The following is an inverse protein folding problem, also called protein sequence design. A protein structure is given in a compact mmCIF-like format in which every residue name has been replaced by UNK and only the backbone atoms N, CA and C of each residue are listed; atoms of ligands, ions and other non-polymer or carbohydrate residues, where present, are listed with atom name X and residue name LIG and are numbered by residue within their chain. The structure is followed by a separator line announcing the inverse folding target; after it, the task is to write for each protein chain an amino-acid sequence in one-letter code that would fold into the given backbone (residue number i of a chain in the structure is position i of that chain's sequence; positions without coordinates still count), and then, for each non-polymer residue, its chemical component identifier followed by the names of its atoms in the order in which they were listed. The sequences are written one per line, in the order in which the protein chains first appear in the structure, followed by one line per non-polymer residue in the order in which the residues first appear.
data_IF_359911896608
#
_entry.id   IF_359911896608
#
_cell.length_a   1.000
_cell.length_b   1.000
_cell.length_c   1.000
_cell.angle_alpha   90.00
_cell.angle_beta   90.00
_cell.angle_gamma   90.00
#
_symmetry.space_group_name_H-M   'P 1'
#
loop_
_entity.id
_entity.type
_entity.pdbx_description
1 polymer ?
#
# COMPACT_ATOMS: atom_id res chain seq x y z
N UNK A 1 -5.63 4.43 12.16
CA UNK A 1 -6.32 3.29 11.97
C UNK A 1 -7.01 3.73 11.07
N UNK A 2 -7.88 2.97 9.53
CA UNK A 2 -8.67 3.28 8.57
C UNK A 2 -9.95 3.77 9.06
N UNK A 3 -10.61 2.88 9.90
CA UNK A 3 -11.82 3.29 10.53
C UNK A 3 -12.33 4.07 11.76
N UNK A 4 -11.27 4.88 12.25
CA UNK A 4 -11.12 6.00 13.04
C UNK A 4 -10.77 7.35 12.17
N UNK A 5 -10.85 7.82 10.50
CA UNK A 5 -10.37 8.43 10.41
C UNK A 5 -11.85 9.78 10.01
N UNK A 6 -11.21 10.78 10.04
CA UNK A 6 -12.83 12.05 10.18
C UNK A 6 -12.80 11.68 8.94
N UNK A 7 -14.45 12.27 8.34
CA UNK A 7 -15.05 12.28 7.41
C UNK A 7 -14.60 13.00 6.24
N UNK A 8 -14.17 14.20 6.71
CA UNK A 8 -12.92 15.31 5.87
C UNK A 8 -12.30 14.51 5.13
N UNK A 9 -11.63 13.22 5.29
CA UNK A 9 -10.14 12.80 5.33
C UNK A 9 -10.69 12.03 3.54
N UNK A 10 -9.34 11.89 2.98
CA UNK A 10 -9.68 10.92 1.58
C UNK A 10 -8.44 9.95 1.81
N UNK A 11 -8.78 8.81 1.56
CA UNK A 11 -7.37 7.77 2.16
C UNK A 11 -7.65 6.79 0.98
N UNK A 12 -6.62 6.05 -0.04
CA UNK A 12 -6.77 5.47 -1.05
C UNK A 12 -5.68 4.32 -0.25
N UNK A 13 -6.46 3.16 -0.43
CA UNK A 13 -6.00 1.88 0.42
C UNK A 13 -5.41 0.90 -1.04
N UNK A 14 -4.15 0.44 -0.86
CA UNK A 14 -3.74 -0.46 -2.07
C UNK A 14 -3.67 -1.78 -1.39
N UNK A 15 -4.29 -2.95 -1.12
CA UNK A 15 -4.17 -4.32 -0.56
C UNK A 15 -4.04 -5.50 -1.30
N UNK A 16 -3.02 -6.19 -1.08
CA UNK A 16 -2.54 -7.20 -1.88
C UNK A 16 -3.14 -8.58 -0.92
N UNK A 17 -4.22 -9.40 -1.72
CA UNK A 17 -4.81 -10.61 -1.25
C UNK A 17 -4.65 -11.69 -2.35
N UNK A 18 -4.75 -13.06 -2.10
CA UNK A 18 -4.17 -14.48 -2.79
C UNK A 18 -5.23 -13.76 -3.73
N UNK A 19 -6.56 -13.88 -3.94
CA UNK A 19 -7.68 -13.79 -4.42
C UNK A 19 -8.87 -13.18 -4.32
N UNK A 20 -10.19 -12.80 -4.97
CA UNK A 20 -11.22 -12.41 -4.88
C UNK A 20 -11.69 -12.88 -3.69
N UNK A 21 -12.20 -13.68 -2.90
CA UNK A 21 -12.63 -14.01 -1.70
C UNK A 21 -11.92 -13.84 -0.88
N UNK A 22 -10.62 -13.27 -0.56
CA UNK A 22 -10.22 -12.49 0.64
C UNK A 22 -10.22 -11.03 1.00
N UNK A 23 -11.09 -10.32 -0.22
CA UNK A 23 -11.73 -8.94 -0.33
C UNK A 23 -12.66 -8.46 0.99
N UNK A 24 -12.35 -7.80 1.63
CA UNK A 24 -13.26 -7.15 2.66
C UNK A 24 -13.58 -5.31 2.60
N UNK A 25 -15.32 -5.68 3.00
CA UNK A 25 -15.57 -4.42 3.22
C UNK A 25 -15.11 -3.51 4.35
N UNK A 26 -14.04 -2.25 3.90
CA UNK A 26 -13.36 -1.50 5.22
C UNK A 26 -14.28 -0.22 5.28
N UNK A 27 -15.09 -0.67 6.35
CA UNK A 27 -15.49 0.57 7.11
C UNK A 27 -14.35 1.67 7.16
N UNK A 28 -15.51 3.15 6.76
CA UNK A 28 -14.58 4.47 7.29
C UNK A 28 -15.47 5.20 7.60
N UNK A 29 -15.50 6.35 8.13
CA UNK A 29 -16.00 7.80 8.19
C UNK A 29 -15.68 8.60 6.78
N UNK A 30 -14.37 8.19 6.48
CA UNK A 30 -13.29 9.21 5.44
C UNK A 30 -13.92 8.24 3.84
N UNK A 31 -13.46 9.11 2.80
CA UNK A 31 -13.46 8.76 1.67
C UNK A 31 -12.54 7.74 1.28
N UNK A 32 -13.17 6.46 1.26
CA UNK A 32 -12.21 5.75 1.13
C UNK A 32 -11.75 4.84 -0.60
N UNK A 33 -11.19 5.31 -1.30
CA UNK A 33 -10.91 4.42 -2.17
C UNK A 33 -10.13 2.78 -2.28
N UNK A 34 -10.22 1.86 -2.40
CA UNK A 34 -9.50 0.45 -2.57
C UNK A 34 -8.91 -0.05 -3.98
N UNK A 35 -7.82 0.14 -3.93
CA UNK A 35 -7.09 -1.17 -5.11
C UNK A 35 -6.92 -2.59 -4.00
N UNK A 36 -7.54 -3.23 -4.84
CA UNK A 36 -7.28 -5.23 -4.57
C UNK A 36 -6.46 -5.06 -5.45
N UNK A 37 -5.25 -5.94 -5.53
CA UNK A 37 -4.15 -6.77 -5.69
C UNK A 37 -4.34 -7.76 -5.52
N UNK A 38 -4.56 -8.50 -7.02
CA UNK A 38 -4.70 -10.29 -6.30
C UNK A 38 -3.37 -11.07 -6.67
N UNK A 39 -2.88 -11.84 -5.87
CA UNK A 39 -1.94 -12.82 -6.35
C UNK A 39 -1.80 -13.51 -7.26
N UNK A 40 -3.66 -14.50 -7.11
CA UNK A 40 -4.12 -15.15 -8.21
C UNK A 40 -3.85 -14.40 -9.68
N UNK A 41 -2.96 -15.39 -10.91
CA UNK A 41 -3.39 -15.10 -12.13
C UNK A 41 -1.73 -14.12 -12.22
N UNK A 42 -0.95 -13.82 -11.16
CA UNK A 42 0.44 -12.80 -11.17
C UNK A 42 0.03 -11.58 -12.33
N UNK A 43 -0.70 -10.78 -13.10
CA UNK A 43 -0.64 -10.23 -14.04
C UNK A 43 0.07 -8.56 -12.96
N UNK A 44 -0.67 -8.47 -11.59
CA UNK A 44 -0.17 -6.97 -11.12
C UNK A 44 0.79 -7.68 -9.52
N UNK A 45 1.22 -6.60 -9.45
CA UNK A 45 1.84 -7.19 -8.09
C UNK A 45 1.95 -5.54 -7.01
N UNK A 46 2.09 -5.56 -5.62
CA UNK A 46 1.89 -4.53 -5.32
C UNK A 46 2.58 -3.11 -5.39
N UNK A 47 3.65 -3.83 -5.63
CA UNK A 47 4.85 -2.44 -6.10
C UNK A 47 4.19 -2.28 -7.20
N UNK A 48 4.40 -2.78 -8.49
CA UNK A 48 4.08 -2.07 -9.28
C UNK A 48 2.44 -1.37 -9.38
N UNK A 49 1.57 -1.01 -8.62
CA UNK A 49 0.29 -0.68 -8.80
C UNK A 49 0.98 0.27 -7.63
N UNK A 50 1.64 0.24 -6.82
CA UNK A 50 1.70 1.99 -6.14
C UNK A 50 2.62 2.66 -6.73
N UNK A 51 3.22 2.29 -7.75
CA UNK A 51 4.31 2.93 -8.75
C UNK A 51 3.27 3.64 -9.63
N UNK A 52 2.05 2.87 -10.31
CA UNK A 52 1.69 3.77 -11.09
C UNK A 52 0.13 4.67 -10.78
N UNK A 53 0.67 4.51 -9.12
CA UNK A 53 -0.45 5.57 -8.66
C UNK A 53 -0.79 6.79 -9.05
N UNK A 54 -1.63 7.81 -9.12
CA UNK A 54 -1.51 9.30 -9.21
C UNK A 54 -1.72 10.02 -7.90
N UNK A 55 -0.72 10.46 -7.14
CA UNK A 55 -0.84 10.84 -6.00
C UNK A 55 -1.13 12.07 -5.93
N UNK A 56 -2.46 12.57 -5.36
CA UNK A 56 -2.41 14.03 -5.67
C UNK A 56 -1.96 15.19 -4.61
N UNK A 57 -0.97 16.77 -5.12
CA UNK A 57 -0.45 17.58 -4.42
C UNK A 57 -1.15 17.74 -3.12
N UNK A 58 0.40 18.28 -2.32
CA UNK A 58 -0.07 18.31 -0.90
C UNK A 58 0.41 17.36 -0.15
N UNK A 59 0.28 17.77 1.21
CA UNK A 59 0.56 16.77 2.14
C UNK A 59 0.06 15.68 2.39
N UNK A 60 0.58 14.56 2.06
CA UNK A 60 0.31 13.21 2.09
C UNK A 60 0.90 12.43 3.58
N UNK A 61 0.64 11.89 3.95
CA UNK A 61 0.51 10.34 5.35
C UNK A 61 0.17 9.19 4.43
N UNK A 62 1.78 8.81 4.02
CA UNK A 62 1.83 7.39 3.50
C UNK A 62 2.20 6.05 4.69
N UNK A 63 1.24 5.17 4.85
CA UNK A 63 1.47 4.11 5.70
C UNK A 63 1.57 2.51 4.80
N UNK A 64 2.97 2.03 5.47
CA UNK A 64 3.20 0.69 4.69
C UNK A 64 3.62 -0.59 5.71
N UNK A 65 2.74 -1.40 5.59
CA UNK A 65 2.92 -2.54 6.18
C UNK A 65 2.67 -4.22 5.26
N UNK A 66 3.99 -4.81 4.87
CA UNK A 66 3.63 -5.67 4.58
C UNK A 66 4.60 -6.77 4.44
N UNK A 67 5.66 -7.34 3.51
CA UNK A 67 6.61 -8.20 3.84
C UNK A 67 7.87 -6.94 3.61
N UNK A 68 8.87 -7.69 4.73
CA UNK A 68 9.65 -6.71 4.58
C UNK A 68 10.83 -6.23 3.39
N UNK A 69 10.54 -7.31 2.49
CA UNK A 69 11.52 -6.78 0.97
C UNK A 69 10.95 -5.53 0.35
N UNK A 70 9.34 -6.31 0.42
CA UNK A 70 8.35 -4.88 -0.24
C UNK A 70 8.06 -4.24 -0.09
N UNK A 71 8.14 -3.47 1.82
CA UNK A 71 7.78 -2.08 2.31
C UNK A 71 8.70 -1.84 2.15
N UNK A 72 10.24 -2.03 1.72
CA UNK A 72 11.45 -1.14 1.79
C UNK A 72 11.09 -0.52 0.31
N UNK A 73 10.61 -1.92 -0.86
CA UNK A 73 10.53 -1.58 -2.30
C UNK A 73 9.46 -0.03 -2.15
N UNK A 74 8.44 -0.40 -1.62
CA UNK A 74 7.36 0.59 -1.52
C UNK A 74 7.51 2.01 -0.99
N UNK A 75 8.35 1.71 -0.30
CA UNK A 75 8.82 3.10 0.44
C UNK A 75 9.74 3.51 -0.86
N UNK A 76 10.82 3.20 -1.59
CA UNK A 76 11.45 3.65 -1.73
C UNK A 76 10.78 4.44 -3.29
N UNK A 77 9.60 3.80 -3.67
CA UNK A 77 8.96 4.02 -4.86
C UNK A 77 8.09 5.90 -4.27
N UNK A 78 7.56 5.83 -3.34
CA UNK A 78 7.14 7.01 -2.61
C UNK A 78 7.93 7.61 -2.64
N UNK A 79 9.50 7.89 -1.79
CA UNK A 79 10.03 8.66 -1.82
C UNK A 79 11.19 9.46 -2.87
N UNK A 80 11.48 8.20 -3.98
CA UNK A 80 11.88 8.81 -5.16
C UNK A 80 11.66 9.23 -5.90
N UNK A 81 10.54 8.44 -6.43
CA UNK A 81 9.57 8.22 -7.64
C UNK A 81 8.81 9.49 -7.35
N UNK A 82 7.69 9.10 -6.35
CA UNK A 82 6.92 9.87 -5.52
C UNK A 82 6.81 11.28 -5.29
N UNK A 83 8.61 11.62 -5.03
CA UNK A 83 8.85 12.96 -3.94
C UNK A 83 7.79 12.92 -2.86
N UNK A 84 7.58 12.08 -1.79
CA UNK A 84 7.07 12.17 -1.04
C UNK A 84 7.59 12.78 0.25
N UNK A 85 7.19 13.55 0.89
CA UNK A 85 7.89 13.77 2.27
C UNK A 85 8.33 12.88 3.32
N UNK A 86 9.69 12.20 3.88
CA UNK A 86 10.24 11.13 4.50
C UNK A 86 9.77 10.97 5.97
N UNK A 87 9.40 12.40 6.18
CA UNK A 87 8.69 12.71 7.82
C UNK A 87 7.46 12.37 7.50
N UNK A 88 6.72 11.92 6.29
CA UNK A 88 5.44 11.39 6.52
C UNK A 88 5.15 9.99 5.27
N UNK A 89 5.85 9.76 5.99
CA UNK A 89 6.30 8.30 4.97
C UNK A 89 6.71 7.28 6.21
N UNK A 90 6.09 5.88 6.94
CA UNK A 90 6.04 5.25 7.92
C UNK A 90 5.77 3.85 6.61
N UNK A 91 6.96 3.35 7.03
CA UNK A 91 7.46 2.05 6.11
C UNK A 91 7.36 0.94 7.67
N UNK A 92 7.19 -0.72 7.67
CA UNK A 92 7.12 -1.53 8.02
C UNK A 92 7.15 -2.88 7.68
N UNK A 93 7.88 -3.58 7.88
CA UNK A 93 8.03 -4.93 7.40
C UNK A 93 7.38 -5.72 8.41
N UNK A 94 5.98 -6.24 8.40
CA UNK A 94 5.55 -6.92 9.13
C UNK A 94 6.13 -8.48 9.38
N UNK A 95 7.07 -9.02 8.09
CA UNK A 95 6.98 -10.27 8.08
C UNK A 95 8.32 -10.37 6.99
N UNK A 96 9.05 -11.58 7.10
CA UNK A 96 10.15 -11.61 6.12
C UNK A 96 9.55 -12.97 5.34
N UNK A 97 10.05 -13.08 3.86
CA UNK A 97 10.14 -14.19 3.53
C UNK A 97 11.41 -15.19 3.67
N UNK A 98 11.74 -16.48 4.32
CA UNK A 98 12.76 -17.28 4.10
C UNK A 98 13.28 -16.94 2.73
N UNK A 99 14.95 -16.81 2.89
CA UNK A 99 15.39 -16.64 1.31
C UNK A 99 15.74 -18.01 0.88
N UNK A 100 14.56 -18.97 0.75
CA UNK A 100 14.31 -20.36 0.26
C UNK A 100 13.96 -19.27 -1.22
N UNK A 101 14.51 -19.81 -2.60
CA UNK A 101 13.91 -19.09 -3.70
C UNK A 101 14.58 -17.81 -4.10
N UNK A 102 15.52 -17.52 -4.07
CA UNK A 102 16.17 -16.70 -4.78
C UNK A 102 17.28 -17.41 -5.48
N UNK A 103 17.04 -18.71 -6.64
CA UNK A 103 18.16 -18.69 -7.97
C UNK A 103 17.16 -18.33 -8.70
#
# INVERSE_FOLDING_TARGET
RLEGLAPNRRALVVVEVENGAEQQVLQSPAQVHVIWVLREGRQDNLVTTVRQLEVPAGKLYAWVATESKVSRRIRKVLLEEKSLDPDYVKAVGYWKADDSDEE
#
